data_IF_019290104823
#
_entry.id   IF_019290104823
#
_cell.length_a   1.000
_cell.length_b   1.000
_cell.length_c   1.000
_cell.angle_alpha   90.00
_cell.angle_beta   90.00
_cell.angle_gamma   90.00
#
_symmetry.space_group_name_H-M   'P 1'
#
loop_
_entity.id
_entity.type
_entity.pdbx_description
1 polymer ?
#
# COMPACT_ATOMS: atom_id res chain seq x y z
N UNK A 1 -13.17 -40.61 33.41
CA UNK A 1 -11.67 -40.74 33.20
C UNK A 1 -10.44 -39.48 32.36
N UNK A 2 -10.08 -38.88 33.80
CA UNK A 2 -8.31 -38.40 33.41
C UNK A 2 -7.69 -38.59 34.40
N UNK A 3 -6.43 -39.46 34.25
CA UNK A 3 -5.32 -39.37 35.29
C UNK A 3 -4.29 -38.57 34.78
N UNK A 4 -3.86 -37.69 36.04
CA UNK A 4 -2.55 -38.12 36.60
C UNK A 4 -1.44 -36.31 35.97
N UNK A 5 -1.62 -35.49 36.12
CA UNK A 5 0.56 -35.55 36.51
C UNK A 5 0.65 -34.25 37.52
N UNK A 6 0.92 -34.73 38.65
CA UNK A 6 1.59 -33.62 40.09
C UNK A 6 2.89 -34.12 39.80
N UNK A 7 3.74 -32.87 39.22
CA UNK A 7 5.05 -33.20 40.18
C UNK A 7 6.01 -32.30 38.89
N UNK A 8 6.01 -30.73 39.02
CA UNK A 8 6.92 -29.57 38.46
C UNK A 8 6.50 -28.34 39.65
N UNK A 9 6.29 -28.81 40.94
CA UNK A 9 6.25 -27.50 41.60
C UNK A 9 7.22 -27.05 42.73
N UNK A 10 8.27 -27.92 42.55
CA UNK A 10 9.22 -27.67 43.87
C UNK A 10 10.91 -27.30 43.57
N UNK A 11 10.80 -27.02 41.86
CA UNK A 11 12.33 -26.42 42.21
C UNK A 11 12.20 -24.65 41.61
N UNK A 12 11.37 -24.55 42.41
CA UNK A 12 11.53 -22.86 42.76
C UNK A 12 11.59 -21.81 44.11
N UNK A 13 11.77 -23.07 44.86
CA UNK A 13 11.76 -22.31 46.31
C UNK A 13 13.62 -22.55 47.00
N UNK A 14 14.29 -23.03 45.55
CA UNK A 14 15.76 -22.81 46.32
C UNK A 14 16.48 -21.70 45.61
N UNK A 15 15.86 -20.76 44.73
CA UNK A 15 16.74 -19.95 44.28
C UNK A 15 16.27 -18.69 44.46
N UNK A 16 15.44 -18.02 45.56
CA UNK A 16 15.09 -17.25 46.49
C UNK A 16 16.59 -17.38 47.75
N UNK A 17 16.97 -17.71 48.05
CA UNK A 17 17.91 -17.71 49.41
C UNK A 17 19.33 -17.36 48.74
N UNK A 18 19.71 -16.83 47.70
CA UNK A 18 21.14 -16.16 47.55
C UNK A 18 21.14 -14.60 48.15
N UNK A 19 21.66 -14.44 49.48
CA UNK A 19 21.99 -13.36 49.97
C UNK A 19 22.63 -12.49 48.98
N UNK A 20 22.42 -11.62 48.76
CA UNK A 20 23.18 -10.04 48.09
C UNK A 20 24.34 -10.43 48.73
N UNK A 21 25.62 -10.55 48.07
CA UNK A 21 26.98 -9.70 48.40
C UNK A 21 27.76 -9.62 47.06
N UNK A 22 27.71 -8.50 46.67
CA UNK A 22 28.90 -7.31 46.39
C UNK A 22 28.35 -6.71 45.31
N UNK A 23 28.29 -4.89 45.50
CA UNK A 23 27.46 -3.81 44.72
C UNK A 23 28.31 -3.80 43.40
N UNK A 24 28.32 -4.01 42.39
CA UNK A 24 29.35 -4.00 41.51
C UNK A 24 28.24 -3.50 40.35
N UNK A 25 27.39 -2.39 40.40
CA UNK A 25 26.21 -2.23 39.57
C UNK A 25 26.80 -2.09 37.92
N UNK A 26 26.28 -3.22 37.86
CA UNK A 26 26.78 -3.23 36.00
C UNK A 26 25.72 -2.01 35.39
N UNK A 27 26.16 -0.62 35.06
CA UNK A 27 25.66 0.30 34.38
C UNK A 27 25.40 -0.49 32.98
N UNK A 28 23.82 -0.49 32.72
CA UNK A 28 23.71 -0.82 31.35
C UNK A 28 23.64 0.59 30.74
N UNK A 29 24.78 0.60 29.37
CA UNK A 29 24.88 1.46 28.43
C UNK A 29 23.19 2.24 28.44
N UNK A 30 23.05 3.64 28.53
CA UNK A 30 21.59 3.78 27.96
C UNK A 30 21.42 3.61 26.74
N UNK A 31 19.91 3.36 26.24
CA UNK A 31 19.29 3.84 24.72
C UNK A 31 20.72 4.74 23.95
N UNK A 32 21.26 4.32 22.85
CA UNK A 32 21.67 5.57 22.28
C UNK A 32 21.12 6.55 21.72
N UNK A 33 21.18 7.99 21.51
CA UNK A 33 20.50 9.08 21.18
C UNK A 33 19.71 8.64 20.02
N UNK A 34 18.20 8.34 20.06
CA UNK A 34 17.75 8.59 18.87
C UNK A 34 17.73 9.76 17.62
N UNK A 35 18.59 9.59 16.58
CA UNK A 35 18.61 10.35 15.90
C UNK A 35 17.53 11.26 15.21
N UNK A 36 17.62 12.21 15.30
CA UNK A 36 16.41 13.71 15.19
C UNK A 36 15.49 12.92 14.55
N UNK A 37 14.25 12.94 14.65
CA UNK A 37 12.86 12.34 14.24
C UNK A 37 12.73 13.64 12.57
N UNK A 38 12.35 12.25 11.82
CA UNK A 38 12.66 12.59 10.23
C UNK A 38 11.86 13.44 10.09
N UNK A 39 11.88 15.08 9.88
CA UNK A 39 10.73 15.56 9.68
C UNK A 39 10.10 15.38 8.59
N UNK A 40 8.52 15.07 8.51
CA UNK A 40 8.13 14.66 7.16
C UNK A 40 8.17 16.23 6.43
N UNK A 41 8.39 15.95 4.98
CA UNK A 41 8.20 16.84 3.86
C UNK A 41 6.97 16.17 3.20
N UNK A 42 5.73 17.22 2.99
CA UNK A 42 4.75 16.52 2.35
C UNK A 42 5.00 16.41 1.22
N UNK A 43 4.84 15.46 0.10
CA UNK A 43 5.02 15.33 -1.29
C UNK A 43 4.55 16.60 -1.47
N UNK A 44 5.28 17.17 -3.06
CA UNK A 44 5.18 18.52 -3.43
C UNK A 44 4.03 18.34 -4.53
N UNK A 45 2.64 18.97 -4.33
CA UNK A 45 1.71 19.31 -5.03
C UNK A 45 2.33 19.67 -5.99
N UNK A 46 2.03 19.35 -7.23
CA UNK A 46 1.90 19.83 -8.51
C UNK A 46 0.70 20.96 -8.92
N UNK A 47 0.91 22.00 -9.54
CA UNK A 47 0.30 22.92 -10.61
C UNK A 47 -0.41 22.28 -11.21
N UNK A 48 -1.69 22.49 -11.21
CA UNK A 48 -2.88 22.50 -12.52
C UNK A 48 -1.94 22.95 -13.53
N UNK A 49 -1.42 22.22 -14.66
CA UNK A 49 -0.69 22.64 -16.12
C UNK A 49 -1.32 22.91 -17.24
N UNK A 50 -2.41 22.53 -17.07
CA UNK A 50 -3.62 22.03 -18.54
C UNK A 50 -4.66 23.01 -18.30
N UNK A 51 -5.88 23.43 -19.07
CA UNK A 51 -7.01 23.69 -19.14
C UNK A 51 -8.11 22.77 -19.61
N UNK A 52 -8.04 22.40 -20.54
CA UNK A 52 -8.86 21.62 -21.19
C UNK A 52 -8.49 19.78 -21.43
N UNK A 53 -9.76 19.32 -20.68
CA UNK A 53 -9.46 17.52 -20.66
C UNK A 53 -10.52 17.43 -21.94
N UNK A 54 -10.00 16.40 -22.64
CA UNK A 54 -11.23 15.54 -23.96
C UNK A 54 -10.56 14.17 -24.09
N UNK A 55 -11.19 13.44 -24.90
CA UNK A 55 -11.30 11.74 -25.25
C UNK A 55 -11.21 11.70 -26.62
N UNK A 56 -10.16 11.28 -26.61
CA UNK A 56 -10.09 10.63 -28.33
C UNK A 56 -9.98 9.22 -28.75
N UNK A 57 -10.94 8.94 -29.96
CA UNK A 57 -10.24 7.45 -30.27
C UNK A 57 -9.24 7.26 -31.19
N UNK A 58 -8.14 6.21 -30.31
CA UNK A 58 -7.41 5.68 -31.12
C UNK A 58 -7.62 4.46 -31.70
N UNK A 59 -6.06 3.14 -32.17
CA UNK A 59 -5.84 1.93 -32.84
C UNK A 59 -6.36 1.16 -31.59
N UNK A 60 -6.24 1.65 -30.49
CA UNK A 60 -6.10 0.53 -29.40
C UNK A 60 -7.20 0.61 -28.10
N UNK A 61 -7.56 1.97 -28.35
CA UNK A 61 -9.26 2.29 -27.35
C UNK A 61 -9.42 3.61 -27.26
N UNK A 62 -9.60 4.43 -26.16
CA UNK A 62 -9.61 5.41 -25.98
C UNK A 62 -8.22 6.50 -24.98
N UNK A 63 -8.18 7.51 -25.20
CA UNK A 63 -7.24 8.13 -24.87
C UNK A 63 -7.64 9.60 -24.24
N UNK A 64 -6.95 9.40 -23.28
CA UNK A 64 -7.27 11.16 -22.74
C UNK A 64 -6.42 12.05 -22.49
N UNK A 65 -6.39 13.39 -23.29
CA UNK A 65 -5.77 14.24 -23.96
C UNK A 65 -5.78 15.64 -22.82
N UNK A 66 -4.98 16.24 -22.42
CA UNK A 66 -5.02 17.24 -21.40
C UNK A 66 -4.52 18.35 -22.27
N UNK A 67 -5.41 19.06 -22.90
CA UNK A 67 -4.78 20.13 -23.70
C UNK A 67 -4.87 19.18 -25.48
N UNK A 68 -3.48 19.40 -25.76
CA UNK A 68 -3.16 19.08 -27.10
C UNK A 68 -2.22 18.56 -26.63
N UNK A 69 -1.85 17.15 -25.37
CA UNK A 69 -1.08 16.19 -25.21
C UNK A 69 -1.88 15.29 -24.80
N UNK A 70 -1.55 14.22 -25.23
CA UNK A 70 -1.89 12.68 -24.72
C UNK A 70 -1.26 12.25 -23.22
N UNK A 71 -2.32 12.22 -22.42
CA UNK A 71 -2.02 11.56 -21.43
C UNK A 71 -0.67 9.92 -21.09
N UNK A 72 0.01 10.62 -20.37
CA UNK A 72 0.98 8.87 -19.69
C UNK A 72 1.19 8.78 -18.94
N UNK A 73 1.47 7.36 -18.55
CA UNK A 73 1.50 6.53 -17.56
C UNK A 73 2.84 7.23 -16.71
N UNK A 74 3.04 6.76 -15.51
CA UNK A 74 4.49 7.23 -14.73
C UNK A 74 5.84 6.50 -15.65
N UNK A 75 5.55 5.10 -16.57
CA UNK A 75 6.33 4.63 -17.53
C UNK A 75 6.33 5.34 -18.13
N UNK A 76 5.66 6.67 -18.95
CA UNK A 76 6.06 7.07 -20.11
C UNK A 76 5.37 6.00 -21.23
N UNK A 77 4.30 4.98 -20.99
CA UNK A 77 2.84 4.99 -21.97
C UNK A 77 2.06 5.49 -21.91
N UNK A 78 1.41 5.41 -23.25
CA UNK A 78 0.65 5.99 -23.76
C UNK A 78 -0.81 5.58 -22.89
N UNK A 79 -1.91 5.86 -21.72
CA UNK A 79 -2.62 6.24 -21.46
C UNK A 79 -3.93 5.36 -22.30
N UNK A 80 -4.05 4.39 -21.89
CA UNK A 80 -5.33 3.87 -23.52
C UNK A 80 -6.02 2.86 -22.05
N UNK A 81 -7.37 3.38 -22.66
CA UNK A 81 -8.70 2.30 -21.93
C UNK A 81 -9.41 1.82 -22.91
N UNK A 82 -9.71 0.43 -22.70
CA UNK A 82 -10.77 -0.52 -23.79
C UNK A 82 -12.00 0.24 -23.47
N UNK A 83 -12.80 1.12 -22.63
CA UNK A 83 -14.17 1.41 -22.86
C UNK A 83 -14.43 2.93 -22.66
N UNK A 84 -15.48 3.33 -23.15
CA UNK A 84 -15.94 4.68 -23.61
C UNK A 84 -16.35 5.69 -21.86
N UNK A 85 -17.13 4.51 -21.23
CA UNK A 85 -17.31 5.08 -19.98
C UNK A 85 -16.24 5.33 -18.76
N UNK A 86 -14.97 3.92 -18.86
CA UNK A 86 -13.69 4.66 -18.24
C UNK A 86 -12.77 5.52 -18.92
N UNK A 87 -12.85 5.90 -19.75
CA UNK A 87 -12.47 6.91 -20.36
C UNK A 87 -12.96 8.26 -19.56
N UNK A 88 -14.52 8.79 -20.05
CA UNK A 88 -15.22 9.45 -19.13
C UNK A 88 -14.44 9.90 -17.99
N UNK A 89 -14.83 8.87 -17.08
CA UNK A 89 -14.94 8.97 -15.87
C UNK A 89 -13.28 9.38 -15.45
N UNK A 90 -12.37 8.68 -15.94
CA UNK A 90 -10.97 9.18 -15.82
C UNK A 90 -11.15 10.71 -16.09
N UNK A 91 -11.50 10.88 -17.43
CA UNK A 91 -11.09 12.71 -18.17
C UNK A 91 -12.23 13.67 -16.83
N UNK A 92 -12.83 13.14 -16.55
CA UNK A 92 -13.60 13.94 -15.04
C UNK A 92 -12.99 14.21 -13.56
N UNK A 93 -11.95 12.57 -13.52
CA UNK A 93 -11.03 12.54 -12.58
C UNK A 93 -9.81 13.87 -12.85
N UNK A 94 -9.40 14.13 -14.05
CA UNK A 94 -8.78 14.79 -14.66
C UNK A 94 -9.12 16.53 -14.45
N UNK A 95 -10.91 16.79 -14.85
CA UNK A 95 -10.92 17.92 -14.81
C UNK A 95 -11.59 19.00 -13.78
N UNK A 96 -11.81 17.31 -12.72
CA UNK A 96 -12.07 18.29 -11.12
C UNK A 96 -10.52 18.79 -10.59
N UNK A 97 -9.64 18.62 -11.08
CA UNK A 97 -8.79 19.47 -10.65
C UNK A 97 -8.70 20.54 -10.49
N UNK A 98 -8.35 21.51 -9.42
CA UNK A 98 -8.58 22.80 -9.41
C UNK A 98 -6.86 23.61 -9.46
N UNK A 99 -6.62 24.21 -8.32
CA UNK A 99 -4.99 24.80 -8.85
C UNK A 99 -4.04 23.71 -8.87
N UNK A 100 -4.11 22.80 -7.79
CA UNK A 100 -3.21 21.82 -7.28
C UNK A 100 -3.63 20.46 -7.85
N UNK A 101 -3.27 19.28 -8.92
CA UNK A 101 -3.33 17.94 -8.64
C UNK A 101 -3.05 17.25 -7.80
N UNK A 102 -4.36 16.67 -7.40
CA UNK A 102 -4.31 15.98 -5.95
C UNK A 102 -4.38 14.24 -6.13
N UNK A 103 -3.17 13.64 -6.64
CA UNK A 103 -3.19 12.16 -6.80
C UNK A 103 -4.44 11.53 -5.66
N UNK A 104 -4.31 11.57 -5.04
CA UNK A 104 -4.86 10.86 -3.73
C UNK A 104 -6.76 10.87 -4.12
N UNK A 105 -7.17 11.95 -4.96
CA UNK A 105 -8.36 11.79 -5.59
C UNK A 105 -8.84 11.08 -6.32
N UNK A 106 -8.21 10.61 -7.28
CA UNK A 106 -8.03 10.69 -8.76
C UNK A 106 -7.67 8.84 -8.89
N UNK A 107 -8.91 7.56 -8.22
CA UNK A 107 -9.00 6.80 -7.89
C UNK A 107 -8.39 5.48 -9.27
N UNK A 108 -9.11 6.24 -10.10
CA UNK A 108 -9.29 5.48 -11.22
C UNK A 108 -8.38 5.48 -11.90
N UNK A 109 -7.45 7.07 -12.57
CA UNK A 109 -6.42 7.20 -12.71
C UNK A 109 -5.05 6.84 -12.30
N UNK A 110 -4.99 6.11 -10.82
CA UNK A 110 -3.75 5.35 -10.02
C UNK A 110 -4.20 3.38 -10.07
N UNK A 111 -5.60 3.68 -10.51
CA UNK A 111 -5.39 1.73 -10.75
C UNK A 111 -5.36 1.55 -11.95
N UNK A 112 -5.26 2.26 -13.16
CA UNK A 112 -5.20 2.57 -14.58
C UNK A 112 -3.51 1.78 -15.18
N UNK A 113 -3.18 3.34 -14.44
CA UNK A 113 -1.79 3.79 -14.00
C UNK A 113 -1.12 2.11 -13.37
N UNK A 114 -1.42 1.73 -12.46
CA UNK A 114 -1.13 0.00 -11.94
C UNK A 114 -1.16 -0.94 -13.04
N UNK A 115 -2.53 -1.19 -13.91
CA UNK A 115 -2.50 -1.81 -14.60
C UNK A 115 -1.45 -1.85 -16.12
N UNK A 116 -1.50 -0.60 -16.77
CA UNK A 116 -0.49 -0.47 -17.64
C UNK A 116 0.74 0.09 -17.27
N UNK A 117 0.70 -0.17 -16.36
CA UNK A 117 2.55 0.02 -16.36
C UNK A 117 3.12 -1.60 -15.67
N UNK A 118 2.47 -1.98 -14.93
CA UNK A 118 2.48 -3.39 -14.57
C UNK A 118 3.67 -3.47 -13.77
N UNK A 119 4.33 -2.64 -12.40
CA UNK A 119 5.41 -2.44 -11.86
C UNK A 119 5.88 -3.94 -11.27
N UNK A 120 4.94 -4.16 -10.69
CA UNK A 120 5.12 -5.91 -9.98
C UNK A 120 5.81 -6.80 -11.22
N UNK A 121 5.73 -6.20 -12.69
CA UNK A 121 6.00 -7.19 -13.47
C UNK A 121 4.74 -9.21 -13.49
N UNK A 122 3.94 -8.86 -12.83
CA UNK A 122 3.42 -10.27 -12.42
C UNK A 122 2.70 -10.73 -13.79
N UNK A 123 3.13 -11.75 -14.12
CA UNK A 123 1.87 -12.65 -15.07
C UNK A 123 0.38 -12.49 -14.38
N UNK A 124 -0.34 -12.49 -15.67
CA UNK A 124 -1.59 -12.80 -15.39
C UNK A 124 -2.07 -14.35 -14.36
N UNK A 125 -1.48 -14.96 -14.72
CA UNK A 125 -1.55 -16.14 -13.82
C UNK A 125 -1.15 -15.84 -12.36
N UNK A 126 -0.06 -14.97 -12.53
CA UNK A 126 0.68 -14.60 -10.88
C UNK A 126 -0.51 -14.33 -10.01
N UNK A 127 -1.31 -12.79 -10.59
CA UNK A 127 -2.13 -12.28 -10.20
C UNK A 127 -3.38 -12.99 -9.75
N UNK A 128 -3.61 -13.98 -10.35
CA UNK A 128 -4.91 -15.19 -10.23
C UNK A 128 -4.67 -16.24 -9.14
N UNK A 129 -3.55 -16.31 -9.61
CA UNK A 129 -3.31 -17.15 -7.93
C UNK A 129 -3.24 -16.32 -6.77
N UNK A 130 -2.46 -15.52 -6.99
CA UNK A 130 -2.06 -14.52 -5.33
C UNK A 130 -4.05 -13.93 -5.16
N UNK A 131 -4.56 -13.85 -6.17
CA UNK A 131 -6.27 -13.88 -5.86
C UNK A 131 -6.96 -14.65 -5.33
N UNK A 132 -7.09 -15.82 -5.65
CA UNK A 132 -7.18 -17.48 -5.64
C UNK A 132 -7.10 -17.63 -3.77
N UNK A 133 -5.73 -17.60 -3.05
CA UNK A 133 -4.88 -17.53 -2.26
C UNK A 133 -5.84 -16.83 -1.12
N UNK A 134 -6.67 -15.65 -1.53
CA UNK A 134 -7.20 -14.72 -0.44
C UNK A 134 -8.55 -15.49 -0.29
N UNK A 135 -9.34 -16.69 -1.05
CA UNK A 135 -9.99 -17.40 -0.65
C UNK A 135 -10.14 -18.18 0.39
N UNK A 136 -9.10 -18.92 1.06
CA UNK A 136 -8.68 -19.96 1.62
C UNK A 136 -8.59 -19.14 3.45
N UNK A 137 -8.40 -18.21 3.02
CA UNK A 137 -9.05 -17.02 4.05
C UNK A 137 -9.55 -16.01 3.93
N UNK A 138 -11.09 -16.06 3.57
CA UNK A 138 -12.11 -14.91 3.59
C UNK A 138 -12.74 -14.76 4.54
N UNK A 139 -12.14 -13.85 5.62
CA UNK A 139 -13.46 -13.21 6.49
C UNK A 139 -15.04 -13.42 6.71
N UNK A 140 -15.50 -13.71 5.24
CA UNK A 140 -16.61 -13.98 5.39
C UNK A 140 -17.62 -15.48 5.98
N UNK A 141 -16.05 -15.85 5.76
CA UNK A 141 -16.89 -17.69 5.71
C UNK A 141 -16.27 -18.11 7.59
N UNK A 142 -15.22 -17.02 8.16
CA UNK A 142 -14.99 -17.02 9.29
C UNK A 142 -16.26 -16.70 10.48
N UNK A 143 -17.23 -15.66 9.84
CA UNK A 143 -18.37 -15.83 10.72
C UNK A 143 -19.66 -16.93 10.84
N UNK A 144 -19.32 -18.12 9.57
CA UNK A 144 -20.42 -18.83 9.98
C UNK A 144 -20.45 -20.45 10.48
N UNK A 145 -19.22 -20.15 11.05
CA UNK A 145 -18.91 -21.53 11.99
C UNK A 145 -19.35 -21.14 13.52
#
# INVERSE_FOLDING_TARGET
MWRIYPRLRDRWRGLLDRRLSDPTVSVWPGPAPQPPARAYVPPTERKRFYQNVSISQGEGGFEINLDHRKLKTPQAKLFTVPSEALAIAVATEWDSQQDTIKFYTMHLTTLCNTSLDNPTQRSKDQLIRAAVKFLDTDTIWWFLQ
#
